data_IF_450395064514
#
_entry.id   IF_450395064514
#
_cell.length_a   1.000
_cell.length_b   1.000
_cell.length_c   1.000
_cell.angle_alpha   90.00
_cell.angle_beta   90.00
_cell.angle_gamma   90.00
#
_symmetry.space_group_name_H-M   'P 1'
#
loop_
_entity.id
_entity.type
_entity.pdbx_description
1 polymer ?
#
# COMPACT_ATOMS: atom_id res chain seq x y z
N UNK A 1 -34.32 -36.72 26.07
CA UNK A 1 -33.28 -37.44 25.68
C UNK A 1 -32.46 -36.66 24.34
N UNK A 2 -31.80 -36.04 24.55
CA UNK A 2 -30.15 -36.01 24.98
C UNK A 2 -30.03 -35.05 23.15
N UNK A 3 -28.68 -34.46 23.18
CA UNK A 3 -27.86 -33.82 23.56
C UNK A 3 -27.75 -32.44 23.06
N UNK A 4 -27.32 -31.42 24.12
CA UNK A 4 -26.81 -30.20 24.18
C UNK A 4 -25.54 -30.81 23.38
N UNK A 5 -24.75 -29.19 22.11
CA UNK A 5 -23.53 -29.05 22.08
C UNK A 5 -23.96 -27.52 21.87
N UNK A 6 -22.97 -26.48 22.66
CA UNK A 6 -22.20 -24.95 21.86
C UNK A 6 -20.89 -25.59 21.86
N UNK A 7 -20.30 -25.02 21.25
CA UNK A 7 -18.61 -24.27 21.25
C UNK A 7 -18.12 -23.88 19.95
N UNK A 8 -18.31 -22.88 20.22
CA UNK A 8 -16.09 -22.17 19.63
C UNK A 8 -15.68 -21.89 18.55
N UNK A 9 -15.98 -21.03 18.24
CA UNK A 9 -14.51 -20.28 17.08
C UNK A 9 -13.44 -21.03 17.13
N UNK A 10 -13.35 -21.83 15.96
CA UNK A 10 -11.52 -21.46 16.22
C UNK A 10 -11.10 -21.15 14.30
N UNK A 11 -10.45 -20.10 13.84
CA UNK A 11 -9.76 -20.48 12.84
C UNK A 11 -8.52 -21.03 13.08
N UNK A 12 -7.67 -21.94 12.57
CA UNK A 12 -6.12 -22.27 12.27
C UNK A 12 -5.32 -21.01 11.93
N UNK A 13 -4.51 -20.70 12.59
CA UNK A 13 -3.45 -19.16 12.26
C UNK A 13 -2.23 -19.78 11.63
N UNK A 14 -2.57 -19.43 10.68
CA UNK A 14 -1.11 -19.73 9.09
C UNK A 14 0.52 -19.60 9.77
N UNK A 15 0.96 -20.63 9.28
CA UNK A 15 1.95 -20.79 9.86
C UNK A 15 3.08 -20.32 7.97
N UNK A 16 4.36 -20.01 8.63
CA UNK A 16 5.52 -19.60 7.90
C UNK A 16 5.91 -18.35 7.95
N UNK A 17 7.13 -18.01 7.71
CA UNK A 17 8.23 -18.55 8.03
C UNK A 17 9.05 -17.63 8.52
N UNK A 18 10.03 -18.45 9.79
CA UNK A 18 11.53 -17.97 10.17
C UNK A 18 12.05 -16.74 9.39
N UNK A 19 12.27 -15.91 10.41
CA UNK A 19 13.08 -14.83 10.18
C UNK A 19 15.02 -15.23 9.97
N UNK A 20 14.91 -15.33 8.79
CA UNK A 20 15.90 -16.23 7.91
C UNK A 20 17.45 -14.63 8.07
N UNK A 21 17.98 -14.45 9.42
CA UNK A 21 18.85 -14.09 9.60
C UNK A 21 20.20 -14.05 8.91
N UNK A 22 20.07 -13.37 7.77
CA UNK A 22 21.10 -12.98 6.69
C UNK A 22 22.84 -13.34 7.43
N UNK A 23 23.44 -13.81 7.84
CA UNK A 23 24.56 -13.67 8.05
C UNK A 23 25.87 -13.01 7.66
N UNK A 24 25.71 -12.20 7.14
CA UNK A 24 27.10 -11.35 6.50
C UNK A 24 28.00 -11.46 6.86
N UNK A 25 29.17 -12.82 6.42
CA UNK A 25 30.04 -13.21 6.91
C UNK A 25 31.06 -12.22 6.19
N UNK A 26 31.56 -11.00 6.27
CA UNK A 26 32.28 -10.19 5.64
C UNK A 26 33.96 -10.93 6.59
N UNK A 27 34.60 -11.60 5.94
CA UNK A 27 36.03 -12.13 6.53
C UNK A 27 36.76 -10.81 6.37
N UNK A 28 37.03 -10.05 7.50
CA UNK A 28 38.39 -8.84 7.56
C UNK A 28 39.81 -9.96 7.29
N UNK A 29 40.88 -9.53 6.77
CA UNK A 29 42.32 -10.54 7.22
C UNK A 29 42.79 -9.87 7.99
N UNK A 30 43.33 -10.89 9.17
CA UNK A 30 43.66 -10.85 10.24
C UNK A 30 43.08 -11.30 11.77
N UNK A 31 43.70 -12.28 11.69
CA UNK A 31 43.96 -12.72 13.15
C UNK A 31 42.80 -12.79 14.35
N UNK A 32 42.11 -13.98 13.73
CA UNK A 32 41.67 -15.12 14.94
C UNK A 32 40.93 -15.05 16.34
N UNK A 33 40.05 -13.49 16.28
CA UNK A 33 39.00 -13.43 17.04
C UNK A 33 37.92 -13.08 15.97
N UNK A 34 37.06 -14.18 16.05
CA UNK A 34 35.33 -14.04 15.38
C UNK A 34 34.62 -13.63 16.20
N UNK A 35 34.75 -11.84 15.74
CA UNK A 35 33.61 -11.30 16.54
C UNK A 35 32.75 -11.15 15.67
N UNK A 36 31.70 -11.82 16.75
CA UNK A 36 30.23 -12.02 16.38
C UNK A 36 29.44 -10.34 16.48
N UNK A 37 29.58 -9.48 15.18
CA UNK A 37 28.58 -8.35 15.26
C UNK A 37 27.22 -8.22 15.15
N UNK A 38 26.49 -8.62 16.21
CA UNK A 38 24.90 -8.85 16.05
C UNK A 38 24.73 -6.65 15.76
N UNK A 39 23.86 -6.59 14.48
CA UNK A 39 23.50 -5.18 14.26
C UNK A 39 22.67 -4.92 15.43
N UNK A 40 23.20 -3.56 16.12
CA UNK A 40 22.75 -2.93 16.85
C UNK A 40 21.22 -2.21 16.77
N UNK A 41 21.16 -2.27 15.30
CA UNK A 41 19.95 -1.03 14.77
C UNK A 41 19.01 -2.23 14.00
N UNK A 42 18.10 -3.06 14.07
CA UNK A 42 17.37 -3.45 12.98
C UNK A 42 16.21 -3.01 12.56
N UNK A 43 15.97 -3.28 11.26
CA UNK A 43 14.75 -2.28 11.10
C UNK A 43 13.33 -3.14 11.51
N UNK A 44 12.40 -2.47 12.19
CA UNK A 44 11.27 -3.09 12.68
C UNK A 44 10.29 -3.26 11.47
N UNK A 45 10.18 -2.76 10.09
CA UNK A 45 9.38 -3.37 9.31
C UNK A 45 9.96 -4.55 8.32
N UNK A 46 9.47 -5.37 7.81
CA UNK A 46 9.75 -6.58 6.78
C UNK A 46 10.46 -5.83 6.01
N UNK A 47 10.89 -6.54 4.71
CA UNK A 47 11.29 -6.28 3.77
C UNK A 47 10.13 -6.19 2.63
N UNK A 48 9.16 -7.30 2.70
CA UNK A 48 7.84 -7.18 2.12
C UNK A 48 6.84 -6.18 2.72
N UNK A 49 6.63 -5.99 3.68
CA UNK A 49 5.79 -4.62 4.09
C UNK A 49 6.34 -3.72 3.71
N UNK A 50 7.72 -3.09 3.91
CA UNK A 50 8.66 -1.80 3.10
C UNK A 50 8.45 -1.76 2.02
N UNK A 51 8.60 -2.76 0.94
CA UNK A 51 7.61 -2.88 -0.50
C UNK A 51 6.35 -2.78 -1.11
N UNK A 52 5.80 -2.96 0.04
CA UNK A 52 3.87 -2.57 -0.22
C UNK A 52 3.70 -1.59 0.37
N UNK A 53 4.63 -1.04 1.03
CA UNK A 53 3.83 0.62 1.50
C UNK A 53 4.98 1.67 0.73
N UNK A 54 6.37 1.35 -0.08
CA UNK A 54 6.75 2.31 -0.36
C UNK A 54 5.83 2.41 -1.72
N UNK A 55 5.12 1.16 -2.40
CA UNK A 55 4.63 1.27 -3.74
C UNK A 55 3.36 2.07 -3.33
N UNK A 56 2.52 2.34 -2.30
CA UNK A 56 1.12 3.10 -1.88
C UNK A 56 1.92 4.68 -2.12
N UNK A 57 2.76 4.81 -1.14
CA UNK A 57 3.29 6.27 -1.29
C UNK A 57 3.78 6.66 -2.27
N UNK A 58 4.62 5.88 -3.78
CA UNK A 58 4.98 6.34 -4.30
C UNK A 58 3.67 6.56 -5.49
N UNK A 59 2.60 5.61 -5.39
CA UNK A 59 1.56 6.36 -6.20
C UNK A 59 1.09 7.78 -5.34
N UNK A 60 1.14 7.95 -3.98
CA UNK A 60 0.54 9.48 -3.62
C UNK A 60 2.13 10.11 -4.04
N UNK A 61 3.19 10.33 -4.40
CA UNK A 61 4.33 11.12 -4.49
C UNK A 61 4.32 11.64 -5.89
N UNK A 62 3.24 12.38 -6.46
CA UNK A 62 3.11 13.19 -7.65
C UNK A 62 2.16 14.08 -7.34
N UNK A 63 2.36 15.22 -8.50
CA UNK A 63 1.35 16.42 -7.73
C UNK A 63 0.08 16.50 -8.38
N UNK A 64 0.54 15.70 -9.70
CA UNK A 64 -1.08 15.35 -10.46
C UNK A 64 -1.68 14.45 -10.02
N UNK A 65 -1.20 13.55 -9.19
CA UNK A 65 -2.15 12.61 -9.01
C UNK A 65 -3.13 12.57 -7.30
N UNK A 66 -1.97 13.67 -6.57
CA UNK A 66 -2.24 14.37 -5.41
C UNK A 66 -3.59 15.27 -5.64
N UNK A 67 -3.90 16.00 -6.80
CA UNK A 67 -4.95 16.98 -7.66
C UNK A 67 -6.36 15.98 -7.55
N UNK A 68 -5.55 15.07 -8.42
CA UNK A 68 -6.74 13.89 -8.79
C UNK A 68 -7.30 13.61 -7.42
N UNK A 69 -6.58 13.30 -6.59
CA UNK A 69 -7.50 12.36 -5.29
C UNK A 69 -7.84 13.45 -4.28
N UNK A 70 -7.65 14.42 -4.85
CA UNK A 70 -8.18 15.88 -3.77
C UNK A 70 -9.50 16.64 -4.25
N UNK A 71 -9.43 16.25 -6.11
CA UNK A 71 -11.00 16.30 -6.49
C UNK A 71 -11.80 15.24 -6.15
N UNK A 72 -11.15 13.82 -6.71
CA UNK A 72 -11.98 12.87 -5.95
C UNK A 72 -12.51 12.68 -4.21
N UNK A 73 -12.01 13.67 -3.63
CA UNK A 73 -12.12 13.13 -2.43
C UNK A 73 -13.12 14.30 -1.93
N UNK A 74 -13.30 15.77 -2.30
CA UNK A 74 -14.11 16.04 -2.03
C UNK A 74 -15.69 16.11 -2.83
N UNK A 75 -16.10 15.30 -3.33
CA UNK A 75 -17.09 15.18 -4.11
C UNK A 75 -17.38 13.86 -3.47
N UNK A 76 -18.54 13.92 -2.74
CA UNK A 76 -19.21 12.30 -2.39
C UNK A 76 -19.54 11.50 -3.06
N UNK A 77 -18.93 11.27 -3.84
CA UNK A 77 -19.25 10.30 -4.99
C UNK A 77 -18.25 9.65 -5.90
N UNK A 78 -18.70 9.90 -7.43
CA UNK A 78 -18.19 8.78 -8.10
C UNK A 78 -17.68 10.00 -9.41
N UNK A 79 -16.79 10.56 -9.92
CA UNK A 79 -16.59 11.50 -10.75
C UNK A 79 -16.39 10.68 -12.24
N UNK A 80 -16.83 11.73 -13.49
CA UNK A 80 -16.48 11.50 -14.42
C UNK A 80 -15.03 10.91 -15.25
N UNK A 81 -14.46 10.40 -16.01
CA UNK A 81 -13.36 10.45 -16.65
C UNK A 81 -13.14 11.88 -17.77
N UNK A 82 -14.33 12.33 -18.29
CA UNK A 82 -14.56 13.08 -18.96
C UNK A 82 -14.54 14.50 -17.83
N UNK A 83 -15.32 14.62 -16.89
CA UNK A 83 -14.84 15.86 -15.71
C UNK A 83 -13.83 15.85 -14.77
N UNK A 84 -13.12 14.84 -14.92
CA UNK A 84 -11.34 14.54 -14.44
C UNK A 84 -10.53 15.25 -15.18
N UNK A 85 -10.66 15.45 -16.69
CA UNK A 85 -10.04 15.89 -17.72
C UNK A 85 -10.21 17.13 -17.63
N UNK A 86 -11.28 17.60 -17.91
CA UNK A 86 -11.53 18.96 -17.96
C UNK A 86 -11.21 19.53 -16.67
N UNK A 87 -11.16 18.72 -15.85
CA UNK A 87 -10.38 19.59 -14.53
C UNK A 87 -8.56 19.99 -14.76
N UNK A 88 -7.96 19.58 -15.89
CA UNK A 88 -6.65 19.77 -15.50
C UNK A 88 -6.69 20.18 -17.12
N UNK A 89 -4.83 20.94 -17.30
CA UNK A 89 -4.46 21.28 -18.51
C UNK A 89 -3.82 20.18 -19.63
N UNK A 90 -3.92 19.01 -19.47
CA UNK A 90 -3.38 17.96 -19.57
C UNK A 90 -4.32 16.68 -20.61
N UNK A 91 -3.65 16.15 -21.40
CA UNK A 91 -4.01 15.36 -22.13
C UNK A 91 -5.09 14.11 -21.66
N UNK A 92 -6.08 13.63 -22.12
CA UNK A 92 -6.26 12.55 -21.66
C UNK A 92 -5.87 11.02 -21.33
N UNK A 93 -4.61 10.91 -22.53
CA UNK A 93 -3.87 10.24 -22.41
C UNK A 93 -2.50 9.96 -20.92
N UNK A 94 -2.92 11.07 -20.35
CA UNK A 94 -1.57 11.29 -19.21
C UNK A 94 -2.44 11.04 -18.36
N UNK A 95 -4.00 12.01 -18.43
CA UNK A 95 -5.00 11.62 -16.93
C UNK A 95 -4.99 10.12 -16.56
N UNK A 96 -5.30 9.43 -18.02
CA UNK A 96 -5.71 7.85 -17.57
C UNK A 96 -4.01 6.93 -16.99
N UNK A 97 -3.56 7.82 -17.79
CA UNK A 97 -2.01 6.92 -17.06
C UNK A 97 -2.00 6.93 -15.20
N UNK A 98 -2.05 8.47 -15.14
CA UNK A 98 -2.25 8.42 -13.85
C UNK A 98 -3.35 7.99 -12.54
N UNK A 99 -4.40 7.48 -13.33
CA UNK A 99 -5.97 7.22 -13.23
C UNK A 99 -5.26 5.28 -13.12
N UNK A 100 -4.64 4.98 -13.84
CA UNK A 100 -4.41 3.96 -13.98
C UNK A 100 -3.15 3.23 -13.15
N UNK A 101 -2.08 4.39 -12.47
CA UNK A 101 -1.43 4.12 -11.42
C UNK A 101 -1.91 4.22 -9.97
N UNK A 102 -3.04 4.91 -9.91
CA UNK A 102 -3.87 5.63 -8.24
C UNK A 102 -4.50 3.98 -8.54
N UNK A 103 -5.10 3.59 -9.20
CA UNK A 103 -5.99 2.42 -9.30
C UNK A 103 -5.13 1.02 -9.26
N UNK A 104 -3.86 0.96 -9.92
CA UNK A 104 -3.09 -0.30 -9.34
C UNK A 104 -2.67 -0.30 -7.89
N UNK A 105 -2.39 0.59 -7.08
CA UNK A 105 -1.95 1.20 -5.89
C UNK A 105 -3.01 0.98 -5.10
N UNK A 106 -4.30 0.73 -5.77
CA UNK A 106 -5.52 0.54 -4.65
C UNK A 106 -6.21 1.97 -4.54
N UNK A 107 -5.39 3.01 -4.30
CA UNK A 107 -6.09 4.05 -3.74
C UNK A 107 -7.67 4.69 -4.67
N UNK A 108 -7.97 4.68 -5.62
CA UNK A 108 -8.92 4.62 -6.42
C UNK A 108 -9.43 3.70 -7.38
N UNK A 109 -10.70 3.82 -7.44
CA UNK A 109 -11.45 2.54 -8.43
C UNK A 109 -12.54 3.19 -8.87
N UNK A 110 -12.83 2.38 -10.11
CA UNK A 110 -13.90 2.43 -11.24
C UNK A 110 -15.12 2.08 -11.29
N UNK A 111 -15.80 2.16 -11.89
CA UNK A 111 -17.37 1.95 -12.31
C UNK A 111 -17.82 1.97 -13.62
N UNK A 112 -17.84 1.30 -14.27
CA UNK A 112 -18.91 1.91 -15.70
C UNK A 112 -20.14 1.93 -15.44
N UNK A 113 -20.56 2.98 -16.55
CA UNK A 113 -22.18 3.40 -16.36
C UNK A 113 -22.13 3.90 -17.70
N UNK A 114 -22.82 2.56 -18.56
CA UNK A 114 -23.13 2.86 -20.32
C UNK A 114 -21.57 2.80 -20.72
N UNK A 115 -21.25 3.59 -21.32
CA UNK A 115 -19.67 4.20 -22.31
C UNK A 115 -19.08 4.75 -21.29
N UNK A 116 -19.31 5.49 -19.99
CA UNK A 116 -17.96 6.13 -19.59
C UNK A 116 -17.87 5.51 -18.15
N UNK A 117 -16.42 5.52 -17.76
CA UNK A 117 -16.17 5.19 -16.76
C UNK A 117 -16.18 6.35 -15.25
N UNK A 118 -16.64 5.78 -13.84
CA UNK A 118 -16.94 6.79 -12.83
C UNK A 118 -15.71 6.64 -11.87
N UNK A 119 -14.90 7.41 -11.62
CA UNK A 119 -13.60 6.80 -10.60
C UNK A 119 -14.45 7.54 -9.22
N UNK A 120 -13.79 6.50 -7.98
CA UNK A 120 -13.51 7.14 -6.87
C UNK A 120 -12.52 7.09 -5.82
N UNK A 121 -12.40 7.26 -4.79
CA UNK A 121 -11.53 7.22 -4.01
C UNK A 121 -11.65 5.69 -3.19
N UNK A 122 -10.72 5.30 -3.00
CA UNK A 122 -10.95 4.23 -1.65
C UNK A 122 -10.54 4.19 -0.64
N UNK A 123 -11.15 4.91 0.31
CA UNK A 123 -10.99 5.73 1.92
C UNK A 123 -9.95 4.65 2.53
N UNK A 124 -10.16 3.63 2.39
CA UNK A 124 -9.66 2.48 3.32
C UNK A 124 -7.99 2.88 2.94
N UNK A 125 -7.74 2.57 1.30
CA UNK A 125 -6.41 2.94 1.37
C UNK A 125 -5.55 4.24 1.49
N UNK A 126 -6.21 4.82 1.73
CA UNK A 126 -5.85 6.46 2.08
C UNK A 126 -5.61 6.59 4.07
N UNK A 127 -6.02 5.56 4.67
CA UNK A 127 -6.55 5.00 5.46
C UNK A 127 -4.71 4.16 5.85
N UNK A 128 -4.98 3.34 5.39
CA UNK A 128 -3.48 2.59 5.22
C UNK A 128 -2.01 3.45 4.74
N UNK A 129 -2.00 4.62 4.34
CA UNK A 129 -1.10 5.61 3.89
C UNK A 129 -0.36 6.13 5.00
N UNK A 130 -2.03 6.44 5.89
CA UNK A 130 -1.83 7.82 6.71
C UNK A 130 -1.06 6.88 8.40
N UNK A 131 -1.73 5.56 8.49
CA UNK A 131 -1.13 4.71 9.08
C UNK A 131 0.10 4.00 8.95
N UNK A 132 0.76 4.08 7.86
CA UNK A 132 2.15 4.38 7.86
C UNK A 132 3.01 4.98 8.76
N UNK A 133 2.56 6.60 7.72
CA UNK A 133 3.03 7.78 8.27
C UNK A 133 3.33 7.73 10.02
N UNK A 134 2.06 7.68 10.09
CA UNK A 134 1.88 7.88 11.95
C UNK A 134 3.09 6.35 12.96
N UNK A 135 2.62 5.19 12.01
CA UNK A 135 3.87 4.52 12.57
C UNK A 135 5.27 5.11 12.14
N UNK A 136 5.53 5.63 11.85
CA UNK A 136 7.28 6.52 11.52
C UNK A 136 7.17 7.56 12.71
N UNK A 137 6.17 8.31 13.19
CA UNK A 137 6.46 9.11 14.47
C UNK A 137 6.52 8.99 15.84
#
# INVERSE_FOLDING_TARGET
MTSMNQSHTNRPAVAGPANATNMLHRQLPGAGTTVSMVPKFVPTLTEDDAISQARLLKALADPTRLRILSLLSRHEGEVCVFEIVESFTLEQPTISHHLRILRDAGLVDCRKKGLWAYYYVRREALGRARDVIEGLA
#
